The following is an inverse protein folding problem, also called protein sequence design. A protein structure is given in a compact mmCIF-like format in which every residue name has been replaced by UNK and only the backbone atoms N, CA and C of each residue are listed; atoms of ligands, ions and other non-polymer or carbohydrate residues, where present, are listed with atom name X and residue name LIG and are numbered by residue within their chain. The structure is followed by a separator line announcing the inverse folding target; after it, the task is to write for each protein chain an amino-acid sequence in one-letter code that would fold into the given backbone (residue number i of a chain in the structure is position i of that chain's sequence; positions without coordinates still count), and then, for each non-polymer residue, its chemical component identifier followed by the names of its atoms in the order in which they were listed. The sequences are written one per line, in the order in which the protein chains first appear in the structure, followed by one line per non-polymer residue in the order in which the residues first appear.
data_IF_168438394636
#
_entry.id   IF_168438394636
#
_cell.length_a   1.000
_cell.length_b   1.000
_cell.length_c   1.000
_cell.angle_alpha   90.00
_cell.angle_beta   90.00
_cell.angle_gamma   90.00
#
_symmetry.space_group_name_H-M   'P 1'
#
loop_
_entity.id
_entity.type
_entity.pdbx_description
1 polymer ?
#
# COMPACT_ATOMS: atom_id res chain seq x y z
N UNK A 1 26.96 2.33 11.35
CA UNK A 1 26.38 1.40 10.32
C UNK A 1 26.92 1.72 8.97
N UNK A 2 26.95 0.34 8.10
CA UNK A 2 27.40 0.74 6.70
C UNK A 2 26.02 0.62 5.58
N UNK A 3 25.72 1.53 5.08
CA UNK A 3 24.69 1.26 4.33
C UNK A 3 25.00 1.09 2.75
N UNK A 4 24.95 0.23 1.72
CA UNK A 4 25.32 0.54 0.21
C UNK A 4 23.82 1.09 -0.58
N UNK A 5 23.84 2.03 -1.35
CA UNK A 5 23.23 2.80 -2.34
C UNK A 5 23.04 3.00 -3.57
N UNK A 6 22.16 2.78 -4.74
CA UNK A 6 21.95 2.30 -5.82
C UNK A 6 20.83 2.78 -6.28
N UNK A 7 21.56 3.29 -8.00
CA UNK A 7 19.85 3.69 -8.54
C UNK A 7 20.02 3.07 -10.04
N UNK A 8 18.66 2.62 -10.11
CA UNK A 8 18.65 1.36 -11.32
C UNK A 8 18.36 2.42 -12.28
N UNK A 9 18.40 1.37 -13.87
CA UNK A 9 18.19 2.33 -14.82
C UNK A 9 17.09 3.64 -15.27
N UNK A 10 16.27 2.67 -14.51
CA UNK A 10 14.64 3.63 -14.86
C UNK A 10 14.51 4.75 -13.28
N UNK A 11 15.33 4.85 -12.69
CA UNK A 11 15.74 5.97 -11.38
C UNK A 11 15.27 5.54 -10.28
N UNK A 12 14.39 4.13 -10.03
CA UNK A 12 14.46 3.55 -8.78
C UNK A 12 15.75 3.28 -7.87
N UNK A 13 15.45 4.31 -6.78
CA UNK A 13 16.47 3.96 -5.80
C UNK A 13 16.48 3.17 -4.56
N UNK A 14 17.62 2.67 -4.55
CA UNK A 14 17.63 1.14 -3.53
C UNK A 14 19.13 1.48 -2.23
N UNK A 15 18.25 1.12 -1.07
CA UNK A 15 19.12 1.43 -0.02
C UNK A 15 19.71 0.01 0.46
N UNK A 16 20.63 -0.79 1.25
CA UNK A 16 20.71 -2.22 0.97
C UNK A 16 21.80 -2.09 2.25
N UNK A 17 21.11 -3.14 3.57
CA UNK A 17 21.97 -2.68 4.76
C UNK A 17 22.13 -4.88 4.59
N UNK A 18 23.44 -5.03 4.52
CA UNK A 18 23.66 -6.42 4.90
C UNK A 18 23.81 -6.55 6.38
N UNK A 19 23.49 -7.74 7.15
CA UNK A 19 23.30 -8.05 8.38
C UNK A 19 23.76 -9.75 8.63
N UNK A 20 23.83 -10.31 9.44
CA UNK A 20 24.30 -11.36 9.86
C UNK A 20 23.19 -11.73 10.20
N UNK A 21 22.18 -12.18 9.71
CA UNK A 21 20.70 -12.93 10.75
C UNK A 21 20.48 -14.01 8.98
N UNK A 22 19.47 -14.47 9.98
CA UNK A 22 18.68 -15.41 9.34
C UNK A 22 17.40 -15.23 8.79
N UNK A 23 16.63 -13.89 8.68
CA UNK A 23 15.88 -12.94 8.67
C UNK A 23 16.19 -11.90 7.77
N UNK A 24 15.63 -11.97 6.63
CA UNK A 24 16.12 -10.73 5.95
C UNK A 24 14.17 -9.80 5.20
N UNK A 25 14.13 -8.54 5.34
CA UNK A 25 13.20 -7.50 5.20
C UNK A 25 13.74 -6.95 4.02
N UNK A 26 12.97 -6.68 3.37
CA UNK A 26 12.43 -6.31 1.72
C UNK A 26 11.08 -4.96 1.94
N UNK A 27 11.55 -4.13 1.50
CA UNK A 27 10.77 -3.42 0.97
C UNK A 27 10.58 -2.23 -0.37
N UNK A 28 9.67 -1.72 -0.73
CA UNK A 28 9.22 -1.00 -1.69
C UNK A 28 8.33 0.33 -0.99
N UNK A 29 9.00 1.48 -1.38
CA UNK A 29 8.43 2.77 -0.70
C UNK A 29 8.05 3.55 -2.09
N UNK A 30 6.49 4.07 -1.70
CA UNK A 30 6.29 4.40 -3.26
C UNK A 30 6.16 6.32 -2.41
N UNK A 31 6.68 7.08 -2.99
CA UNK A 31 6.42 8.41 -2.26
C UNK A 31 5.20 9.52 -2.78
N UNK A 32 3.88 8.51 -2.69
CA UNK A 32 2.86 8.58 -3.18
C UNK A 32 1.59 8.43 -1.52
N UNK A 33 0.94 9.14 -1.13
CA UNK A 33 -0.02 8.68 0.38
C UNK A 33 -1.17 9.67 0.16
N UNK A 34 -1.89 9.83 1.26
CA UNK A 34 -3.22 10.48 1.53
C UNK A 34 -3.06 12.12 1.66
N UNK A 35 -2.06 12.99 1.28
CA UNK A 35 -1.88 13.85 1.40
C UNK A 35 -1.32 14.32 -0.12
N UNK A 36 -1.72 12.91 -1.33
CA UNK A 36 -1.48 13.99 -2.55
C UNK A 36 -2.91 13.36 -3.07
N UNK A 37 -3.45 13.04 -2.26
CA UNK A 37 -5.37 12.95 -3.01
C UNK A 37 -6.04 13.89 -3.11
N UNK A 38 -6.68 14.72 -3.89
CA UNK A 38 -7.78 15.76 -4.19
C UNK A 38 -8.87 15.52 -2.96
N UNK A 39 -10.10 16.02 -2.82
CA UNK A 39 -10.74 16.01 -1.60
C UNK A 39 -11.76 14.93 -2.34
N UNK A 40 -11.81 15.14 -3.70
CA UNK A 40 -12.77 14.02 -4.43
C UNK A 40 -12.08 12.34 -4.38
N UNK A 41 -11.17 12.25 -4.59
CA UNK A 41 -10.26 11.30 -3.98
C UNK A 41 -9.96 10.36 -2.80
N UNK A 42 -10.16 11.04 -1.79
CA UNK A 42 -10.18 10.70 -0.18
C UNK A 42 -10.15 9.40 -0.56
N UNK A 43 -9.52 8.45 0.18
CA UNK A 43 -8.91 7.30 0.16
C UNK A 43 -8.81 6.46 -0.63
N UNK A 44 -8.33 7.08 -1.72
CA UNK A 44 -7.89 5.76 -3.11
C UNK A 44 -6.59 5.67 -2.69
N UNK A 45 -5.10 6.03 -2.30
CA UNK A 45 -4.36 5.20 -1.33
C UNK A 45 -4.69 4.07 -0.77
N UNK A 46 -5.54 4.44 -0.18
CA UNK A 46 -5.35 3.60 1.08
C UNK A 46 -6.15 1.92 0.21
N UNK A 47 -7.29 2.73 -0.47
CA UNK A 47 -8.13 1.20 -1.60
C UNK A 47 -6.87 0.85 -2.55
N UNK A 48 -6.05 1.53 -2.70
CA UNK A 48 -5.07 1.20 -3.87
C UNK A 48 -4.20 -0.19 -3.01
N UNK A 49 -3.69 0.37 -1.77
CA UNK A 49 -3.01 -0.85 -0.47
C UNK A 49 -3.72 -2.18 -0.63
N UNK A 50 -4.96 -2.04 -0.45
CA UNK A 50 -5.59 -2.68 -0.36
C UNK A 50 -5.97 -4.02 -1.79
N UNK A 51 -5.73 -3.29 -2.97
CA UNK A 51 -6.28 -3.64 -4.12
C UNK A 51 -5.01 -4.30 -4.88
N UNK A 52 -3.45 -3.93 -3.91
CA UNK A 52 -2.39 -4.35 -4.41
C UNK A 52 -1.94 -6.29 -4.27
N UNK A 53 -2.99 -6.84 -3.29
CA UNK A 53 -3.56 -8.25 -2.75
C UNK A 53 -4.52 -9.10 -3.96
N UNK A 54 -5.08 -7.77 -4.51
CA UNK A 54 -5.77 -8.91 -5.25
C UNK A 54 -5.82 -9.56 -6.70
N UNK A 55 -4.22 -9.74 -7.14
CA UNK A 55 -4.03 -9.84 -8.54
C UNK A 55 -3.12 -9.34 -9.33
N UNK A 56 -2.28 -10.03 -10.02
CA UNK A 56 -1.73 -9.54 -11.05
C UNK A 56 -1.56 -10.27 -12.51
N UNK A 57 -0.68 -9.17 -13.33
CA UNK A 57 -0.79 -10.21 -15.08
C UNK A 57 -0.29 -11.74 -14.72
N UNK A 58 0.54 -12.00 -13.50
CA UNK A 58 0.87 -13.16 -13.63
C UNK A 58 0.36 -13.70 -12.31
N UNK A 59 -0.17 -13.79 -11.45
CA UNK A 59 -0.82 -14.30 -10.16
C UNK A 59 -2.25 -13.64 -10.26
N UNK A 60 -3.26 -14.68 -9.25
CA UNK A 60 -4.28 -14.33 -8.93
C UNK A 60 -4.24 -14.49 -7.39
N UNK A 61 -5.13 -13.32 -6.85
CA UNK A 61 -5.10 -12.93 -5.49
C UNK A 61 -4.66 -14.11 -4.42
N UNK A 62 -5.15 -15.26 -4.52
CA UNK A 62 -4.42 -16.26 -4.02
C UNK A 62 -3.04 -16.66 -3.66
N UNK A 63 -2.45 -16.80 -5.01
CA UNK A 63 -1.12 -16.61 -4.99
C UNK A 63 -0.33 -15.43 -4.49
N UNK A 64 -1.14 -14.60 -5.20
CA UNK A 64 0.05 -13.26 -4.38
C UNK A 64 0.13 -13.44 -2.67
N UNK A 65 -1.05 -13.59 -1.99
CA UNK A 65 -0.99 -14.20 -0.73
C UNK A 65 -0.20 -15.11 -0.09
N UNK A 66 -0.54 -16.46 -0.68
CA UNK A 66 -0.09 -17.60 0.10
C UNK A 66 1.59 -17.64 -0.59
N UNK A 67 2.24 -16.72 -1.40
CA UNK A 67 3.31 -16.77 -1.67
C UNK A 67 4.41 -16.96 -1.05
N UNK A 68 4.74 -15.97 -0.11
CA UNK A 68 5.51 -15.87 0.91
C UNK A 68 5.03 -16.86 2.41
N UNK A 69 3.90 -16.76 2.89
CA UNK A 69 3.28 -17.40 3.92
C UNK A 69 3.70 -19.48 3.47
N UNK A 70 3.53 -19.86 2.73
CA UNK A 70 3.96 -21.17 2.05
C UNK A 70 5.50 -21.74 2.21
N UNK A 71 6.23 -20.16 2.28
CA UNK A 71 7.95 -20.39 2.80
C UNK A 71 7.89 -19.95 4.15
N UNK A 72 7.12 -19.79 5.25
CA UNK A 72 7.21 -18.87 6.64
C UNK A 72 7.25 -17.82 6.50
N UNK A 73 7.46 -17.13 5.23
CA UNK A 73 7.39 -15.18 5.49
C UNK A 73 6.11 -14.73 5.76
N UNK A 74 6.32 -13.56 5.51
CA UNK A 74 4.88 -12.68 5.66
C UNK A 74 5.26 -11.41 4.52
N UNK A 75 4.00 -11.30 4.07
CA UNK A 75 3.86 -10.39 2.61
C UNK A 75 3.16 -9.19 3.30
N UNK A 76 3.11 -7.61 3.63
CA UNK A 76 2.16 -6.67 3.93
C UNK A 76 2.45 -5.38 3.17
N UNK A 77 1.50 -4.58 3.52
CA UNK A 77 1.19 -3.06 3.35
C UNK A 77 0.83 -2.53 4.14
N UNK A 78 1.18 -0.90 3.87
CA UNK A 78 0.54 -0.13 4.22
C UNK A 78 0.74 1.64 3.82
N UNK A 79 -0.25 2.35 4.37
CA UNK A 79 -0.34 4.01 3.73
C UNK A 79 -0.31 4.53 4.41
N UNK A 80 0.76 5.79 4.50
CA UNK A 80 0.88 7.12 5.45
C UNK A 80 -0.24 7.80 4.61
N UNK A 81 0.53 9.48 5.21
CA UNK A 81 0.26 10.21 5.06
C UNK A 81 1.30 10.83 3.41
N UNK A 82 2.37 10.51 3.52
CA UNK A 82 3.41 10.82 2.48
C UNK A 82 3.58 9.85 1.88
N UNK A 83 3.28 8.43 2.21
CA UNK A 83 4.24 7.26 1.61
C UNK A 83 3.06 6.29 1.31
N UNK A 84 3.59 5.14 0.23
CA UNK A 84 2.43 3.52 0.44
C UNK A 84 3.69 2.66 0.15
N UNK A 85 3.78 1.77 1.60
CA UNK A 85 4.75 1.07 1.50
C UNK A 85 4.38 -0.58 1.46
N UNK A 86 5.09 -1.18 0.70
CA UNK A 86 4.59 -2.85 0.53
C UNK A 86 5.89 -3.53 1.00
N UNK A 87 6.12 -4.31 1.80
CA UNK A 87 7.14 -4.91 2.48
C UNK A 87 6.74 -6.22 2.76
N UNK A 88 7.95 -6.90 2.92
CA UNK A 88 8.08 -8.57 3.04
C UNK A 88 9.26 -9.13 4.40
N UNK A 89 9.05 -9.85 4.92
CA UNK A 89 9.87 -10.64 5.86
C UNK A 89 10.02 -12.12 5.58
N UNK A 90 11.12 -12.62 5.17
CA UNK A 90 11.48 -13.63 4.96
C UNK A 90 12.53 -14.28 5.29
N UNK A 91 12.69 -15.82 5.52
CA UNK A 91 14.28 -16.67 5.14
C UNK A 91 15.50 -15.43 4.45
N UNK A 92 16.44 -15.70 5.28
CA UNK A 92 17.53 -15.10 3.74
C UNK A 92 17.41 -15.57 2.37
N UNK A 93 17.61 -17.25 2.25
CA UNK A 93 17.27 -17.76 1.48
C UNK A 93 16.05 -17.62 0.45
N UNK A 94 14.96 -16.98 0.63
CA UNK A 94 14.04 -16.66 -0.29
C UNK A 94 13.90 -14.87 -0.55
N UNK A 95 14.72 -14.09 0.10
CA UNK A 95 14.39 -12.93 -0.41
C UNK A 95 14.51 -12.80 -1.41
N UNK A 96 15.29 -13.48 -2.78
CA UNK A 96 14.88 -12.87 -4.02
C UNK A 96 13.30 -13.40 -4.57
N UNK A 97 12.45 -13.73 -3.71
CA UNK A 97 11.06 -14.54 -4.39
C UNK A 97 10.76 -13.24 -3.49
N UNK A 98 10.87 -12.65 -2.35
CA UNK A 98 10.26 -11.81 -1.66
C UNK A 98 10.21 -10.48 -2.48
N UNK A 99 11.45 -9.80 -2.97
CA UNK A 99 11.72 -8.99 -3.89
C UNK A 99 11.05 -8.88 -5.38
N UNK A 100 11.33 -10.32 -5.63
CA UNK A 100 10.33 -10.41 -7.10
C UNK A 100 8.47 -10.52 -7.26
N UNK A 101 8.28 -11.04 -5.80
CA UNK A 101 7.01 -10.16 -5.45
C UNK A 101 6.28 -9.48 -5.08
N UNK A 102 7.02 -8.36 -4.39
CA UNK A 102 7.03 -7.05 -4.51
C UNK A 102 7.01 -5.97 -5.91
N UNK A 103 7.99 -6.19 -6.48
CA UNK A 103 8.04 -6.26 -7.97
C UNK A 103 7.03 -6.52 -8.63
N UNK A 104 6.31 -7.13 -8.47
CA UNK A 104 5.43 -8.11 -9.32
C UNK A 104 3.78 -6.94 -9.16
N UNK A 105 3.18 -7.70 -7.87
CA UNK A 105 2.67 -6.64 -7.39
C UNK A 105 2.32 -5.21 -7.40
N UNK A 106 3.37 -4.26 -7.20
CA UNK A 106 3.55 -3.04 -7.44
C UNK A 106 3.29 -2.78 -8.97
N UNK A 107 4.28 -3.51 -9.63
CA UNK A 107 4.42 -2.93 -11.44
C UNK A 107 3.16 -3.58 -12.61
N UNK A 108 2.52 -4.61 -11.67
CA UNK A 108 2.00 -5.73 -12.57
C UNK A 108 0.42 -5.90 -11.64
N UNK A 109 0.18 -5.33 -10.83
CA UNK A 109 -1.34 -5.60 -10.11
C UNK A 109 -2.53 -5.10 -11.31
N UNK A 110 -3.61 -6.11 -11.45
CA UNK A 110 -4.32 -5.82 -12.65
C UNK A 110 -5.88 -5.15 -12.18
N UNK A 111 -5.58 -5.00 -10.57
CA UNK A 111 -7.10 -4.26 -10.01
C UNK A 111 -8.30 -4.90 -10.33
N UNK A 112 -8.29 -6.04 -10.29
CA UNK A 112 -10.07 -6.46 -11.22
C UNK A 112 -11.12 -5.57 -10.16
N UNK A 113 -12.45 -5.54 -11.69
CA UNK A 113 -12.93 -4.78 -10.69
C UNK A 113 -13.71 -5.58 -9.76
N UNK A 114 -14.45 -6.92 -9.91
CA UNK A 114 -15.04 -7.66 -8.80
C UNK A 114 -14.37 -7.77 -7.36
N UNK A 115 -13.31 -7.92 -7.43
CA UNK A 115 -12.02 -7.99 -6.33
C UNK A 115 -12.28 -6.42 -5.23
N UNK A 116 -11.63 -5.33 -6.42
CA UNK A 116 -12.11 -4.00 -5.98
C UNK A 116 -13.39 -3.78 -5.15
N UNK A 117 -14.68 -4.08 -5.89
CA UNK A 117 -16.09 -4.06 -5.22
C UNK A 117 -16.00 -4.82 -3.68
N UNK A 118 -15.05 -6.04 -3.74
CA UNK A 118 -15.27 -6.17 -2.27
C UNK A 118 -14.41 -5.55 -1.15
N UNK A 119 -13.25 -4.96 -1.68
CA UNK A 119 -12.42 -4.51 -0.77
C UNK A 119 -13.18 -2.58 -0.37
N UNK A 120 -13.60 -2.48 -1.27
CA UNK A 120 -14.46 -1.28 -0.98
C UNK A 120 -15.97 -1.43 0.14
N UNK A 121 -16.37 -2.52 0.51
CA UNK A 121 -16.71 -3.02 1.60
C UNK A 121 -16.36 -3.35 2.64
N UNK A 122 -15.34 -4.07 3.06
CA UNK A 122 -14.18 -4.37 3.46
C UNK A 122 -13.69 -3.01 4.10
N UNK A 123 -13.32 -1.97 3.37
CA UNK A 123 -12.89 -0.58 3.76
C UNK A 123 -14.14 -0.34 4.35
N UNK A 124 -15.28 -0.38 4.19
CA UNK A 124 -16.47 0.72 4.47
C UNK A 124 -16.78 0.00 6.07
N UNK A 125 -16.56 -0.85 6.56
CA UNK A 125 -16.55 -1.95 7.57
C UNK A 125 -15.32 -1.36 8.51
N UNK A 126 -14.36 -0.85 7.73
CA UNK A 126 -13.35 -0.36 9.10
C UNK A 126 -13.37 1.25 9.32
N UNK A 127 -13.53 1.96 8.10
CA UNK A 127 -14.47 3.32 8.62
C UNK A 127 -15.26 3.10 9.45
N UNK A 128 -16.28 2.28 9.44
CA UNK A 128 -17.58 2.41 10.22
C UNK A 128 -16.88 1.72 11.67
N UNK A 129 -15.78 1.11 12.12
CA UNK A 129 -15.08 0.52 12.87
C UNK A 129 -14.19 1.50 13.62
N UNK A 130 -13.60 2.44 13.01
CA UNK A 130 -12.67 3.46 13.13
C UNK A 130 -13.53 4.55 14.12
N UNK A 131 -14.97 4.75 13.15
CA UNK A 131 -15.55 5.96 13.70
C UNK A 131 -16.38 5.61 15.01
N UNK A 132 -16.15 4.31 15.62
CA UNK A 132 -16.44 3.29 16.59
C UNK A 132 -15.71 3.56 17.17
N UNK A 133 -14.70 3.62 17.56
CA UNK A 133 -13.28 3.56 18.20
C UNK A 133 -12.85 5.19 18.72
N UNK A 134 -13.21 6.14 19.64
CA UNK A 134 -12.78 7.24 20.35
C UNK A 134 -11.49 7.39 20.62
N UNK A 135 -10.43 6.32 20.77
CA UNK A 135 -9.42 5.80 20.55
C UNK A 135 -8.36 6.44 20.10
N UNK A 136 -8.70 5.71 18.66
CA UNK A 136 -8.35 6.13 17.09
C UNK A 136 -8.81 7.60 16.73
N UNK A 137 -9.99 7.54 17.16
CA UNK A 137 -10.61 9.06 16.19
C UNK A 137 -9.82 10.44 16.44
N UNK A 138 -9.76 10.35 18.30
CA UNK A 138 -9.01 11.52 18.82
C UNK A 138 -7.68 11.87 17.71
N UNK A 139 -6.93 11.10 17.37
CA UNK A 139 -5.79 11.71 16.34
C UNK A 139 -5.81 11.88 15.49
N UNK A 140 -6.98 11.40 14.58
CA UNK A 140 -7.31 12.33 13.19
C UNK A 140 -8.10 13.29 13.59
N UNK A 141 -9.47 13.24 14.44
CA UNK A 141 -9.78 14.81 14.78
C UNK A 141 -8.31 15.75 15.01
N UNK A 142 -7.66 15.55 16.09
CA UNK A 142 -6.63 16.46 16.00
C UNK A 142 -5.47 16.71 14.83
N UNK A 143 -5.36 15.65 13.90
CA UNK A 143 -4.38 16.49 12.41
C UNK A 143 -5.71 16.66 11.75
N UNK A 144 -6.99 16.87 11.55
CA UNK A 144 -7.87 17.41 10.91
C UNK A 144 -7.62 19.24 11.41
N UNK A 145 -7.80 19.29 12.75
CA UNK A 145 -7.47 20.38 13.22
C UNK A 145 -6.19 21.08 13.29
N UNK A 146 -5.43 20.46 13.20
CA UNK A 146 -3.74 20.60 13.17
C UNK A 146 -3.28 21.52 11.78
N UNK A 147 -3.71 20.71 10.93
CA UNK A 147 -3.47 20.74 9.45
C UNK A 147 -4.94 21.36 8.50
N UNK A 148 -5.84 21.94 9.40
CA UNK A 148 -7.44 22.55 8.37
C UNK A 148 -6.66 23.50 7.15
N UNK A 149 -7.38 22.88 6.26
CA UNK A 149 -7.06 23.38 4.99
C UNK A 149 -5.58 22.71 3.84
N UNK A 150 -5.07 21.83 4.47
CA UNK A 150 -3.97 21.07 3.89
C UNK A 150 -4.55 19.53 4.05
N UNK A 151 -4.07 18.84 2.68
CA UNK A 151 -4.33 17.51 2.45
C UNK A 151 -3.32 16.81 3.23
N UNK A 152 -2.75 17.16 4.61
CA UNK A 152 -1.87 16.20 5.28
C UNK A 152 -3.17 15.90 6.72
N UNK A 153 -4.56 16.91 6.62
CA UNK A 153 -5.83 17.05 7.85
C UNK A 153 -6.33 15.54 7.75
N UNK A 154 -6.75 15.50 6.16
CA UNK A 154 -8.13 14.33 5.94
C UNK A 154 -7.61 12.81 6.30
N UNK A 155 -8.79 11.94 6.99
CA UNK A 155 -8.26 10.38 7.47
C UNK A 155 -7.69 9.40 5.85
N UNK A 156 -6.69 9.05 6.45
CA UNK A 156 -6.51 8.41 5.29
C UNK A 156 -7.48 6.93 4.74
N UNK A 157 -8.33 6.45 5.89
CA UNK A 157 -9.33 5.83 5.07
C UNK A 157 -10.15 6.51 4.12
N UNK A 158 -10.56 7.82 3.93
CA UNK A 158 -11.21 8.54 2.98
C UNK A 158 -12.61 8.56 3.26
N UNK A 159 -13.18 8.76 2.34
CA UNK A 159 -14.81 8.42 2.65
C UNK A 159 -15.65 7.17 2.02
N UNK A 160 -16.86 7.06 1.92
CA UNK A 160 -17.37 6.03 1.49
C UNK A 160 -17.96 6.73 0.04
N UNK A 161 -18.13 7.95 0.17
CA UNK A 161 -18.77 8.31 -1.19
C UNK A 161 -17.64 8.72 -2.47
N UNK A 162 -16.07 8.70 -1.76
CA UNK A 162 -15.19 8.99 -2.58
C UNK A 162 -15.08 7.41 -3.08
N UNK A 163 -14.70 5.96 -2.42
CA UNK A 163 -14.73 4.58 -2.74
C UNK A 163 -15.54 4.48 -3.34
N UNK A 164 -16.74 4.77 -3.19
CA UNK A 164 -17.65 4.24 -4.56
C UNK A 164 -18.00 4.20 -5.43
N UNK A 165 -16.83 5.20 -6.31
CA UNK A 165 -16.70 5.78 -7.27
C UNK A 165 -15.79 5.31 -8.51
N UNK A 166 -14.51 4.98 -7.50
CA UNK A 166 -13.51 4.12 -8.16
C UNK A 166 -13.52 2.51 -8.63
N UNK A 167 -12.75 2.17 -9.96
CA UNK A 167 -12.89 1.42 -10.39
C UNK A 167 -11.56 1.09 -10.77
N UNK A 168 -11.25 -0.32 -11.52
CA UNK A 168 -9.69 -0.82 -11.63
C UNK A 168 -9.03 0.71 -12.95
N UNK A 169 -9.92 0.94 -13.63
CA UNK A 169 -9.55 1.86 -14.47
C UNK A 169 -8.67 3.20 -13.83
N UNK A 170 -9.44 4.22 -12.65
CA UNK A 170 -9.44 4.90 -12.44
C UNK A 170 -7.97 4.52 -11.23
N UNK A 171 -7.92 3.42 -10.49
CA UNK A 171 -6.86 2.70 -9.78
C UNK A 171 -5.46 3.11 -10.76
N UNK A 172 -5.69 2.61 -12.01
CA UNK A 172 -3.99 2.58 -12.66
C UNK A 172 -3.62 3.50 -13.67
N UNK A 173 -4.98 4.66 -13.49
CA UNK A 173 -4.57 6.02 -14.33
C UNK A 173 -3.52 6.50 -13.33
N UNK A 174 -4.42 6.92 -11.59
CA UNK A 174 -3.42 7.99 -10.86
C UNK A 174 -2.31 7.23 -10.61
N UNK A 175 -2.00 5.63 -10.32
CA UNK A 175 -1.14 4.89 -10.13
C UNK A 175 -0.16 5.39 -11.17
N UNK A 176 -0.21 5.98 -12.68
CA UNK A 176 0.66 6.17 -13.32
C UNK A 176 0.82 7.84 -13.44
N UNK A 177 0.07 8.48 -12.81
CA UNK A 177 1.05 9.75 -12.44
C UNK A 177 1.62 10.31 -11.57
N UNK A 178 1.71 9.46 -10.76
CA UNK A 178 3.23 9.48 -9.56
C UNK A 178 4.11 8.34 -9.59
N UNK A 179 4.33 7.78 -10.78
CA UNK A 179 5.56 6.76 -11.33
C UNK A 179 6.60 7.92 -11.68
#
# INVERSE_FOLDING_TARGET
MEFSTYTLPNGIRGIHRQVRNTVAHCALVIGAGSRDEHPAEYGLAHLTEHAFFKGTERRKAWQVNCRLENLGGELNAFTTKEDTTIHATTLKGDFAKAAELIADIAFRSTFPDRELEREKEVIVDEINTYKDSPADLIYDTFEDMLFEGSELGHNILGRKASLMRYDGQAIREIGRAHV
#
